data_IF_395228198878
#
_entry.id   IF_395228198878
#
_cell.length_a   1.000
_cell.length_b   1.000
_cell.length_c   1.000
_cell.angle_alpha   90.00
_cell.angle_beta   90.00
_cell.angle_gamma   90.00
#
_symmetry.space_group_name_H-M   'P 1'
#
loop_
_entity.id
_entity.type
_entity.pdbx_description
1 polymer ?
#
# COMPACT_ATOMS: atom_id res chain seq x y z
N UNK A 1 6.01 18.61 -12.18
CA UNK A 1 4.65 18.21 -11.48
C UNK A 1 4.70 18.19 -9.60
N UNK A 2 3.38 17.80 -9.53
CA UNK A 2 3.79 17.68 -8.01
C UNK A 2 3.63 15.85 -7.68
N UNK A 3 4.48 15.46 -7.24
CA UNK A 3 4.22 14.11 -7.13
C UNK A 3 3.28 13.61 -5.92
N UNK A 4 2.08 12.50 -6.78
CA UNK A 4 1.02 12.17 -6.12
C UNK A 4 0.30 11.30 -7.10
N UNK A 5 -0.03 10.20 -5.86
CA UNK A 5 -1.53 9.21 -6.78
C UNK A 5 -2.70 9.56 -6.31
N UNK A 6 -3.61 10.09 -7.41
CA UNK A 6 -4.91 10.78 -7.82
C UNK A 6 -5.94 9.30 -7.89
N UNK A 7 -6.68 9.05 -6.84
CA UNK A 7 -7.41 7.67 -6.23
C UNK A 7 -8.52 8.28 -6.96
N UNK A 8 -8.83 9.25 -7.96
CA UNK A 8 -10.04 9.28 -8.70
C UNK A 8 -9.72 9.23 -10.21
N UNK A 9 -8.22 9.45 -10.61
CA UNK A 9 -8.07 9.49 -11.81
C UNK A 9 -7.05 8.04 -11.96
N UNK A 10 -6.31 7.20 -10.60
CA UNK A 10 -5.68 6.15 -10.79
C UNK A 10 -4.32 6.39 -11.57
N UNK A 11 -3.91 7.61 -11.42
CA UNK A 11 -2.43 7.71 -11.81
C UNK A 11 -1.71 8.41 -10.71
N UNK A 12 -0.52 8.05 -11.48
CA UNK A 12 0.93 8.10 -10.55
C UNK A 12 1.29 9.35 -11.06
N UNK A 13 1.23 10.27 -10.64
CA UNK A 13 1.94 11.83 -10.90
C UNK A 13 3.44 11.59 -10.23
N UNK A 14 4.76 12.12 -10.87
CA UNK A 14 5.89 11.44 -10.52
C UNK A 14 6.62 12.66 -11.28
N UNK A 15 7.12 13.45 -10.12
CA UNK A 15 7.66 15.02 -10.41
C UNK A 15 9.31 15.00 -10.45
N UNK A 16 9.60 14.06 -12.07
CA UNK A 16 10.95 13.90 -12.26
C UNK A 16 11.29 13.28 -13.86
N UNK A 17 11.52 13.52 -14.63
CA UNK A 17 12.00 12.92 -15.95
C UNK A 17 12.17 11.17 -16.17
N UNK A 18 10.93 10.92 -17.02
CA UNK A 18 10.89 9.06 -17.20
C UNK A 18 12.43 8.74 -17.81
N UNK A 19 13.32 7.76 -16.65
CA UNK A 19 14.44 7.16 -17.54
C UNK A 19 14.15 6.60 -18.93
N UNK A 20 15.29 6.36 -19.82
CA UNK A 20 15.64 6.05 -20.50
C UNK A 20 15.72 4.79 -20.55
N UNK A 21 16.03 4.04 -19.89
CA UNK A 21 15.52 2.24 -19.13
C UNK A 21 14.04 1.88 -19.09
N UNK A 22 12.88 2.44 -18.75
CA UNK A 22 11.93 2.46 -18.97
C UNK A 22 11.07 2.70 -20.29
N UNK A 23 11.62 2.85 -21.32
CA UNK A 23 10.62 3.01 -22.62
C UNK A 23 10.98 2.28 -23.46
N UNK A 24 11.57 0.46 -23.16
CA UNK A 24 11.40 -0.55 -23.85
C UNK A 24 10.05 -1.06 -23.20
N UNK A 25 9.71 -2.16 -24.28
CA UNK A 25 8.39 -3.08 -24.29
C UNK A 25 8.31 -3.76 -22.50
N UNK A 26 9.40 -3.94 -21.99
CA UNK A 26 8.90 -4.27 -20.59
C UNK A 26 8.76 -2.88 -19.72
N UNK A 27 8.22 -2.20 -19.91
CA UNK A 27 7.67 -0.53 -19.23
C UNK A 27 8.01 -0.66 -17.81
N UNK A 28 7.82 -0.84 -17.03
CA UNK A 28 7.72 -0.96 -15.17
C UNK A 28 8.13 -1.33 -14.72
N UNK A 29 8.21 -2.70 -15.53
CA UNK A 29 8.62 -4.54 -14.85
C UNK A 29 10.03 -4.50 -14.15
N UNK A 30 10.97 -3.78 -15.11
CA UNK A 30 12.63 -3.80 -14.56
C UNK A 30 12.74 -2.89 -13.24
N UNK A 31 11.74 -1.58 -13.01
CA UNK A 31 11.84 -1.12 -11.93
C UNK A 31 11.05 -1.93 -10.91
N UNK A 32 10.15 -2.81 -10.95
CA UNK A 32 9.85 -3.24 -9.68
C UNK A 32 10.36 -4.40 -9.30
N UNK A 33 11.35 -5.27 -10.33
CA UNK A 33 11.82 -6.04 -9.69
C UNK A 33 13.42 -5.93 -8.92
N UNK A 34 13.78 -4.53 -9.13
CA UNK A 34 14.69 -4.16 -8.59
C UNK A 34 14.93 -2.81 -8.40
N UNK A 35 14.10 -2.33 -7.46
CA UNK A 35 13.36 -0.98 -7.04
C UNK A 35 14.79 -0.22 -6.50
N UNK A 36 15.38 -0.67 -6.04
CA UNK A 36 17.13 -0.45 -5.67
C UNK A 36 18.23 -0.32 -6.51
N UNK A 37 17.95 -0.65 -7.65
CA UNK A 37 18.91 -0.55 -8.58
C UNK A 37 19.68 1.25 -8.82
N UNK A 38 20.59 1.04 -8.42
CA UNK A 38 21.59 2.50 -8.87
C UNK A 38 21.08 3.77 -9.77
N UNK A 39 21.05 2.52 -10.84
CA UNK A 39 20.76 3.17 -12.38
C UNK A 39 19.19 4.16 -11.90
N UNK A 40 18.14 3.80 -11.06
CA UNK A 40 17.15 4.73 -10.63
C UNK A 40 17.22 5.77 -10.52
N UNK A 41 18.57 6.37 -9.76
CA UNK A 41 19.09 7.11 -9.02
C UNK A 41 18.26 7.40 -7.66
N UNK A 42 18.36 8.54 -6.99
CA UNK A 42 17.69 8.75 -5.74
C UNK A 42 16.14 9.30 -5.37
N UNK A 43 16.06 10.00 -6.63
CA UNK A 43 14.31 10.16 -6.19
C UNK A 43 13.59 9.45 -6.87
N UNK A 44 13.54 8.75 -7.89
CA UNK A 44 12.79 8.42 -8.42
C UNK A 44 11.97 6.65 -8.21
N UNK A 45 12.99 5.94 -7.43
CA UNK A 45 12.68 4.98 -6.42
C UNK A 45 11.93 5.19 -5.18
N UNK A 46 11.76 6.56 -4.58
CA UNK A 46 10.91 6.79 -3.54
C UNK A 46 9.90 6.81 -4.30
N UNK A 47 9.58 7.84 -5.37
CA UNK A 47 8.29 8.40 -5.69
C UNK A 47 7.61 7.36 -6.32
N UNK A 48 8.17 6.79 -7.46
CA UNK A 48 7.42 5.73 -7.90
C UNK A 48 7.00 4.19 -7.27
N UNK A 49 7.85 4.19 -5.96
CA UNK A 49 7.16 2.90 -5.03
C UNK A 49 6.28 3.28 -4.32
N UNK A 50 6.13 4.61 -3.91
CA UNK A 50 5.44 5.08 -2.80
C UNK A 50 4.13 5.15 -3.77
N UNK A 51 3.95 6.35 -4.61
CA UNK A 51 2.44 6.32 -5.37
C UNK A 51 1.91 4.94 -5.95
N UNK A 52 2.88 3.97 -5.94
CA UNK A 52 2.74 2.13 -6.58
C UNK A 52 1.58 2.05 -5.43
N UNK A 53 2.48 2.19 -4.22
CA UNK A 53 1.82 1.29 -3.03
C UNK A 53 0.28 2.34 -2.82
N UNK A 54 0.32 3.58 -3.06
CA UNK A 54 -0.94 3.93 -2.85
C UNK A 54 -2.21 3.35 -3.70
N UNK A 55 -2.12 2.64 -5.08
CA UNK A 55 -2.62 2.26 -6.26
C UNK A 55 -2.60 0.74 -5.24
N UNK A 56 -1.76 -0.19 -4.60
CA UNK A 56 -1.75 -1.00 -4.53
C UNK A 56 -3.00 -1.36 -3.28
N UNK A 57 -2.82 0.05 -2.23
CA UNK A 57 -3.66 0.09 -1.19
C UNK A 57 -5.25 0.44 -1.82
N UNK A 58 -5.46 1.01 -3.02
CA UNK A 58 -7.08 1.23 -3.39
C UNK A 58 -7.27 0.02 -3.75
N UNK A 59 -6.84 -0.65 -3.99
CA UNK A 59 -7.34 -2.11 -5.02
C UNK A 59 -7.55 -3.23 -3.68
N UNK A 60 -6.62 -2.97 -2.46
CA UNK A 60 -6.86 -3.70 -1.14
C UNK A 60 -7.79 -3.40 -0.28
N UNK A 61 -8.49 -2.00 -0.28
CA UNK A 61 -9.09 -0.94 0.64
C UNK A 61 -10.57 -0.87 0.50
N UNK A 62 -11.83 -1.46 0.87
CA UNK A 62 -13.02 -1.02 0.85
C UNK A 62 -13.32 0.08 0.82
N UNK A 63 -12.95 0.79 2.03
CA UNK A 63 -12.94 2.28 2.39
C UNK A 63 -11.98 3.34 0.98
N UNK A 64 -11.43 2.86 0.70
CA UNK A 64 -10.89 3.90 -0.09
C UNK A 64 -11.96 3.51 -1.65
N UNK A 65 -11.97 2.37 -1.85
CA UNK A 65 -12.93 1.92 -2.79
C UNK A 65 -14.15 2.83 -3.12
N UNK A 66 -14.77 2.75 -1.69
CA UNK A 66 -16.32 3.51 -1.16
C UNK A 66 -15.86 5.21 -1.78
N UNK A 67 -14.91 5.69 -1.12
CA UNK A 67 -14.42 7.57 -1.34
C UNK A 67 -14.58 7.25 -3.20
N UNK A 68 -13.87 6.68 -3.79
CA UNK A 68 -13.68 6.47 -5.46
C UNK A 68 -15.21 6.56 -5.75
N UNK A 69 -16.28 5.06 -5.51
CA UNK A 69 -17.31 5.36 -6.17
C UNK A 69 -18.36 6.98 -5.60
N UNK A 70 -18.57 6.62 -4.65
CA UNK A 70 -19.34 8.11 -3.88
C UNK A 70 -18.96 8.97 -4.76
N UNK A 71 -17.57 9.35 -5.03
CA UNK A 71 -17.39 10.76 -5.91
C UNK A 71 -17.37 10.62 -6.89
N UNK A 72 -16.98 9.26 -8.02
CA UNK A 72 -17.73 8.98 -9.15
C UNK A 72 -19.23 9.14 -9.37
N UNK A 73 -20.44 8.81 -8.78
CA UNK A 73 -21.52 9.09 -8.90
C UNK A 73 -21.78 10.47 -8.36
N UNK A 74 -21.18 11.20 -7.55
CA UNK A 74 -21.30 12.48 -7.32
C UNK A 74 -21.01 13.12 -8.80
N UNK A 75 -19.93 12.95 -9.38
CA UNK A 75 -19.72 13.01 -10.87
C UNK A 75 -21.04 12.95 -11.70
N UNK A 76 -21.20 11.86 -11.98
CA UNK A 76 -22.01 11.53 -13.01
C UNK A 76 -23.80 12.10 -12.73
N UNK A 77 -23.88 12.40 -11.42
CA UNK A 77 -24.76 13.24 -11.14
C UNK A 77 -25.03 14.25 -11.59
N UNK A 78 -24.04 15.31 -11.23
CA UNK A 78 -24.00 16.51 -11.72
C UNK A 78 -24.04 16.77 -13.09
N UNK A 79 -23.26 15.34 -14.14
CA UNK A 79 -23.18 15.29 -15.65
C UNK A 79 -24.83 15.34 -16.14
N UNK A 80 -25.10 14.83 -15.62
CA UNK A 80 -26.84 14.31 -15.71
C UNK A 80 -27.51 15.08 -15.73
N UNK A 81 -27.75 15.68 -14.52
CA UNK A 81 -28.88 17.15 -14.43
C UNK A 81 -28.36 18.18 -13.80
N UNK A 82 -27.06 18.37 -13.59
CA UNK A 82 -25.93 19.52 -13.29
C UNK A 82 -26.25 19.74 -12.03
N UNK A 83 -27.11 18.89 -10.52
CA UNK A 83 -26.83 19.15 -9.37
C UNK A 83 -25.33 18.94 -9.18
N UNK A 84 -24.71 19.95 -7.61
CA UNK A 84 -23.82 19.60 -7.41
C UNK A 84 -24.35 19.24 -6.16
N UNK A 85 -23.86 18.26 -5.80
CA UNK A 85 -23.98 16.97 -4.52
C UNK A 85 -22.81 18.00 -3.50
N UNK A 86 -23.34 17.84 -2.04
CA UNK A 86 -22.21 18.00 -1.01
C UNK A 86 -21.07 17.16 -1.43
N UNK A 87 -20.04 16.72 -0.99
CA UNK A 87 -19.05 15.99 -0.85
C UNK A 87 -19.15 14.82 -0.11
N UNK A 88 -19.05 13.28 0.16
CA UNK A 88 -19.52 12.14 0.43
C UNK A 88 -18.60 12.60 2.00
N UNK A 89 -19.55 12.14 2.62
CA UNK A 89 -18.85 12.24 4.05
C UNK A 89 -17.51 11.38 4.40
N UNK A 90 -17.66 10.44 3.92
CA UNK A 90 -16.01 9.51 3.39
C UNK A 90 -14.85 10.25 2.88
N UNK A 91 -15.15 11.56 2.23
CA UNK A 91 -14.15 12.01 1.31
C UNK A 91 -13.78 13.65 2.34
N UNK A 92 -14.60 13.95 3.48
CA UNK A 92 -15.07 14.74 4.25
C UNK A 92 -14.14 14.05 5.08
N UNK A 93 -14.25 12.87 6.11
CA UNK A 93 -13.78 12.30 7.35
C UNK A 93 -12.12 12.10 6.77
N UNK A 94 -12.08 11.45 5.06
CA UNK A 94 -10.99 10.99 4.93
C UNK A 94 -9.08 11.62 5.65
N UNK A 95 -9.29 12.93 5.48
CA UNK A 95 -7.78 13.91 5.72
C UNK A 95 -8.43 14.65 7.40
N UNK A 96 -9.34 13.98 8.03
CA UNK A 96 -9.55 14.73 9.29
C UNK A 96 -9.61 13.65 10.26
N UNK A 97 -9.15 13.73 11.58
CA UNK A 97 -9.18 12.86 12.85
C UNK A 97 -10.52 13.42 13.38
N UNK A 98 -11.41 12.53 13.55
CA UNK A 98 -11.98 12.24 14.52
C UNK A 98 -12.11 12.45 16.09
N UNK A 99 -12.82 13.56 16.36
CA UNK A 99 -12.20 14.07 18.03
C UNK A 99 -11.45 13.38 19.10
N UNK A 100 -11.98 11.69 18.84
CA UNK A 100 -11.44 10.64 20.32
C UNK A 100 -10.39 9.98 19.07
N UNK A 101 -10.40 10.14 17.54
CA UNK A 101 -9.29 9.42 17.11
C UNK A 101 -7.82 10.11 16.98
N UNK A 102 -6.43 9.30 17.55
CA UNK A 102 -5.40 9.74 17.83
C UNK A 102 -4.81 10.43 16.05
N UNK A 103 -5.58 10.05 15.14
CA UNK A 103 -5.11 10.42 13.55
C UNK A 103 -6.14 9.73 12.75
N UNK A 104 -5.84 10.37 11.97
CA UNK A 104 -6.89 10.58 10.50
C UNK A 104 -6.88 9.06 9.69
N UNK A 105 -7.70 8.57 8.43
CA UNK A 105 -7.50 7.47 7.45
C UNK A 105 -6.19 8.00 6.87
N UNK A 106 -5.95 9.01 6.03
CA UNK A 106 -5.67 9.61 5.40
C UNK A 106 -3.55 9.57 6.06
N UNK A 107 -3.41 9.74 7.76
CA UNK A 107 -2.30 9.54 8.08
C UNK A 107 -1.97 8.08 8.37
N UNK A 108 -2.74 7.20 8.44
CA UNK A 108 -2.85 5.81 8.27
C UNK A 108 -2.47 5.15 7.31
N UNK A 109 -2.73 5.46 6.23
CA UNK A 109 -2.33 5.16 4.69
C UNK A 109 -0.94 5.64 3.89
N UNK A 110 -0.86 6.65 4.66
CA UNK A 110 0.83 7.53 4.09
C UNK A 110 2.09 6.51 5.43
N UNK A 111 1.57 6.39 6.88
CA UNK A 111 1.83 5.83 7.22
C UNK A 111 1.98 4.16 6.82
N UNK A 112 1.43 3.54 6.05
CA UNK A 112 1.73 2.59 5.42
C UNK A 112 2.23 2.44 4.47
N UNK A 113 1.79 3.10 3.40
CA UNK A 113 2.98 3.36 2.47
C UNK A 113 4.32 3.77 2.77
N UNK A 114 4.76 4.49 3.65
CA UNK A 114 6.00 4.99 3.89
C UNK A 114 6.96 3.61 4.48
N UNK A 115 5.93 2.98 5.52
CA UNK A 115 6.40 1.66 6.47
C UNK A 115 6.70 0.87 5.01
N UNK A 116 6.00 0.53 4.17
CA UNK A 116 6.62 -0.40 2.68
C UNK A 116 7.64 0.50 2.05
N UNK A 117 7.89 1.70 2.01
CA UNK A 117 8.91 2.03 0.98
C UNK A 117 10.52 1.97 2.09
N UNK A 118 9.75 2.15 3.58
CA UNK A 118 11.30 2.10 4.23
C UNK A 118 12.19 0.29 4.28
N UNK A 119 10.76 -0.34 4.13
CA UNK A 119 11.25 -2.26 4.04
C UNK A 119 11.88 -2.31 2.50
N UNK A 120 11.20 -1.99 1.64
CA UNK A 120 12.05 -1.84 0.46
C UNK A 120 13.12 -1.39 0.04
N UNK A 121 13.37 0.02 0.46
CA UNK A 121 14.68 0.40 0.51
C UNK A 121 15.94 0.30 1.20
N UNK A 122 15.30 -0.36 2.42
CA UNK A 122 16.20 -0.66 3.51
C UNK A 122 16.65 0.94 3.79
N UNK A 123 15.87 1.19 5.47
CA UNK A 123 16.45 2.01 6.73
C UNK A 123 17.68 2.66 6.34
N UNK A 124 18.78 2.14 6.02
CA UNK A 124 20.37 2.22 6.30
C UNK A 124 20.21 3.30 4.60
N UNK A 125 20.02 2.51 3.73
CA UNK A 125 19.80 3.82 2.23
C UNK A 125 19.21 4.88 2.44
N UNK A 126 17.78 4.77 3.52
CA UNK A 126 17.26 6.10 3.29
C UNK A 126 17.72 6.95 4.72
N UNK A 127 18.55 6.68 5.14
CA UNK A 127 19.09 7.77 6.32
C UNK A 127 20.28 8.27 5.39
N UNK A 128 20.95 7.87 4.18
CA UNK A 128 22.41 8.49 3.66
C UNK A 128 21.30 9.23 3.02
N UNK A 129 20.35 9.48 2.06
CA UNK A 129 19.82 9.80 0.93
C UNK A 129 18.75 11.06 1.58
N UNK A 130 17.94 10.83 2.94
CA UNK A 130 17.48 11.69 3.72
C UNK A 130 18.25 12.70 4.56
N UNK A 131 19.01 12.32 4.56
CA UNK A 131 20.26 12.85 5.56
C UNK A 131 19.91 12.90 6.83
N UNK A 132 18.92 11.78 7.42
CA UNK A 132 18.65 11.64 8.87
C UNK A 132 19.98 11.73 9.70
N UNK A 133 20.04 12.73 10.49
CA UNK A 133 21.00 12.21 11.62
C UNK A 133 20.80 11.00 12.41
N UNK A 134 21.50 10.11 12.84
CA UNK A 134 21.30 8.79 13.47
C UNK A 134 22.69 8.98 15.20
N UNK A 135 23.07 10.83 15.21
CA UNK A 135 23.70 11.33 16.43
C UNK A 135 25.01 10.04 16.10
N UNK A 136 25.64 9.56 15.47
CA UNK A 136 26.68 8.94 15.45
C UNK A 136 26.67 7.34 15.85
N UNK A 137 25.60 7.03 15.97
CA UNK A 137 25.61 5.48 16.43
C UNK A 137 25.27 4.41 15.23
N UNK A 138 25.27 5.11 13.94
CA UNK A 138 25.70 4.53 12.37
C UNK A 138 26.79 3.55 12.44
N UNK A 139 27.81 3.91 13.18
CA UNK A 139 28.99 3.20 13.19
C UNK A 139 29.24 1.75 13.82
N UNK A 140 28.42 2.19 14.87
CA UNK A 140 28.35 0.55 16.05
C UNK A 140 27.48 -0.42 15.63
N UNK A 141 26.67 0.07 14.81
CA UNK A 141 25.75 -0.59 14.02
C UNK A 141 25.98 -1.47 13.12
N UNK A 142 26.73 -1.18 11.93
CA UNK A 142 27.49 -0.97 10.67
C UNK A 142 28.54 -2.53 10.82
N UNK A 143 28.93 -2.04 12.16
CA UNK A 143 30.44 -3.23 12.14
C UNK A 143 29.99 -4.55 12.91
N UNK A 144 29.12 -5.05 13.13
CA UNK A 144 28.37 -5.89 13.87
C UNK A 144 27.77 -6.88 12.87
N UNK A 145 27.19 -6.47 11.75
CA UNK A 145 26.14 -7.48 11.37
C UNK A 145 26.48 -8.18 9.93
N UNK A 146 25.16 -9.22 9.99
CA UNK A 146 25.14 -9.57 8.37
C UNK A 146 24.58 -8.92 8.08
N UNK A 147 24.92 -9.03 6.36
CA UNK A 147 24.09 -8.50 5.35
C UNK A 147 22.59 -8.47 5.36
N UNK A 148 22.01 -7.64 5.37
CA UNK A 148 20.28 -7.91 4.84
C UNK A 148 19.72 -7.45 6.05
N UNK A 149 20.19 -7.64 7.37
CA UNK A 149 19.45 -6.98 8.63
C UNK A 149 19.45 -5.78 9.26
N UNK A 150 18.64 -4.88 9.23
CA UNK A 150 18.40 -3.84 9.75
C UNK A 150 17.91 -3.60 11.00
N UNK A 151 18.42 -2.83 11.78
CA UNK A 151 18.55 -2.50 13.14
C UNK A 151 16.67 -1.90 13.30
N UNK A 152 15.89 -2.62 14.32
CA UNK A 152 14.62 -1.58 14.74
C UNK A 152 14.89 -0.30 15.02
N UNK A 153 16.07 0.32 15.22
CA UNK A 153 16.48 1.83 15.35
C UNK A 153 16.61 2.21 14.76
N UNK A 154 16.82 1.93 13.25
CA UNK A 154 17.23 2.72 11.91
C UNK A 154 15.97 2.37 11.38
N UNK A 155 15.06 1.67 11.32
CA UNK A 155 13.34 1.31 10.64
C UNK A 155 12.92 2.65 11.69
N UNK A 156 12.97 2.63 12.65
CA UNK A 156 12.07 3.81 13.70
C UNK A 156 12.34 4.82 13.31
N UNK A 157 13.97 4.92 13.44
CA UNK A 157 14.04 6.67 13.02
C UNK A 157 14.02 6.96 11.72
N UNK A 158 13.92 6.43 10.74
CA UNK A 158 13.62 6.92 9.10
C UNK A 158 11.61 7.50 9.17
N UNK A 159 11.68 6.47 9.86
CA UNK A 159 9.88 6.14 10.10
C UNK A 159 9.51 7.58 11.36
N UNK A 160 10.19 8.17 11.68
CA UNK A 160 9.94 9.35 12.82
C UNK A 160 10.19 10.55 12.37
N UNK A 161 11.43 10.64 11.53
CA UNK A 161 12.72 11.45 11.32
C UNK A 161 12.78 12.26 9.86
N UNK A 162 12.22 11.35 8.95
CA UNK A 162 11.76 11.37 7.48
C UNK A 162 11.51 12.97 6.96
N UNK A 163 11.51 12.95 5.48
CA UNK A 163 10.97 14.37 5.01
C UNK A 163 9.37 13.99 5.01
N UNK A 164 8.47 14.91 5.30
CA UNK A 164 6.84 14.96 6.04
C UNK A 164 6.44 13.91 6.40
N UNK A 165 7.52 13.74 7.43
CA UNK A 165 7.03 13.20 8.91
C UNK A 165 5.64 13.38 9.90
N UNK A 166 5.51 14.67 9.82
CA UNK A 166 4.25 15.13 10.28
C UNK A 166 3.04 14.32 9.65
N UNK A 167 3.38 13.86 8.39
CA UNK A 167 1.98 13.33 7.75
C UNK A 167 1.95 11.54 8.17
N UNK A 168 3.21 10.99 7.86
CA UNK A 168 2.62 9.39 8.17
C UNK A 168 3.23 9.41 9.55
N UNK A 169 4.16 10.02 10.20
CA UNK A 169 4.81 9.48 11.66
C UNK A 169 3.87 9.44 13.00
N UNK A 170 2.63 10.45 12.53
CA UNK A 170 1.88 10.29 13.87
C UNK A 170 1.16 8.67 13.94
N UNK A 171 0.54 8.11 13.10
CA UNK A 171 0.03 6.39 13.46
C UNK A 171 1.38 5.80 13.74
N UNK A 172 2.97 6.18 13.21
CA UNK A 172 3.46 5.38 14.05
C UNK A 172 4.27 5.66 15.06
N UNK A 173 4.05 6.77 15.78
CA UNK A 173 4.46 7.44 16.97
C UNK A 173 3.37 6.71 18.17
N UNK A 174 2.05 7.04 17.18
CA UNK A 174 1.08 6.62 18.71
C UNK A 174 1.69 4.76 19.32
N UNK A 175 1.76 4.08 17.74
CA UNK A 175 1.89 2.68 17.95
C UNK A 175 2.99 2.51 18.52
N UNK A 176 4.38 2.84 18.67
CA UNK A 176 5.32 3.03 19.47
C UNK A 176 5.02 3.46 20.81
N UNK A 177 4.47 4.14 21.24
CA UNK A 177 4.03 4.53 22.62
C UNK A 177 2.96 3.56 22.97
N UNK A 178 1.97 2.90 22.62
CA UNK A 178 0.90 2.15 22.93
C UNK A 178 1.59 0.43 23.22
N UNK A 179 3.06 0.38 22.43
CA UNK A 179 3.62 -1.27 22.30
C UNK A 179 4.84 -0.72 23.22
N UNK A 180 5.33 0.67 23.87
CA UNK A 180 6.16 0.64 25.32
C UNK A 180 5.84 0.32 26.25
N UNK A 181 4.19 0.96 26.47
CA UNK A 181 3.23 0.86 27.27
C UNK A 181 2.50 -0.86 27.62
N UNK A 182 2.56 -1.30 26.75
CA UNK A 182 1.96 -2.89 26.75
C UNK A 182 2.70 -3.75 27.70
N UNK A 183 1.83 -4.65 28.54
CA UNK A 183 2.52 -5.37 29.08
C UNK A 183 2.59 -6.75 28.64
N UNK A 184 2.40 -7.07 27.51
CA UNK A 184 2.77 -8.05 26.62
C UNK A 184 4.20 -8.03 26.15
N UNK A 185 4.68 -6.90 26.19
CA UNK A 185 5.76 -6.62 25.18
C UNK A 185 6.91 -6.49 26.23
N UNK A 186 6.97 -5.98 27.40
CA UNK A 186 7.72 -6.02 28.81
C UNK A 186 7.68 -7.39 29.10
N UNK A 187 6.95 -8.26 28.99
CA UNK A 187 7.18 -9.84 29.17
C UNK A 187 8.31 -10.19 27.58
N UNK A 188 8.47 -9.84 26.80
CA UNK A 188 9.17 -10.24 25.90
C UNK A 188 10.83 -10.47 25.54
N UNK A 189 11.47 -11.18 25.92
CA UNK A 189 13.27 -11.36 25.89
C UNK A 189 13.86 -9.94 25.08
N UNK A 190 14.41 -9.44 26.06
CA UNK A 190 15.17 -8.16 25.45
C UNK A 190 14.81 -6.85 25.83
N UNK A 191 15.41 -5.66 25.35
CA UNK A 191 15.22 -4.19 25.46
C UNK A 191 13.68 -4.22 25.14
N UNK A 192 12.94 -3.04 26.02
CA UNK A 192 11.61 -3.05 25.39
C UNK A 192 11.63 -1.80 24.16
N UNK A 193 12.80 -1.46 24.05
CA UNK A 193 12.40 -0.62 23.00
C UNK A 193 12.50 -1.53 21.55
N UNK A 194 13.40 -2.64 21.54
CA UNK A 194 13.47 -3.45 20.15
C UNK A 194 12.43 -4.48 20.01
N UNK A 195 11.28 -4.48 21.31
CA UNK A 195 10.28 -5.61 21.30
C UNK A 195 9.12 -5.00 21.03
N UNK A 196 9.19 -3.41 21.33
CA UNK A 196 8.14 -2.33 21.10
C UNK A 196 7.93 -2.24 19.63
N UNK A 197 9.40 -2.00 18.83
CA UNK A 197 9.37 -1.74 17.83
C UNK A 197 9.31 -3.06 16.64
N UNK A 198 9.25 -4.23 17.19
CA UNK A 198 9.29 -5.98 16.28
C UNK A 198 7.88 -6.06 16.67
N UNK A 199 7.01 -5.82 17.13
CA UNK A 199 5.88 -5.73 17.55
C UNK A 199 4.91 -4.50 16.74
N UNK A 200 5.30 -2.92 16.71
CA UNK A 200 5.02 -2.64 15.42
C UNK A 200 4.89 -2.94 14.44
N UNK A 201 6.18 -3.11 13.95
CA UNK A 201 6.31 -4.38 12.19
C UNK A 201 5.68 -5.26 12.23
N UNK A 202 5.08 -5.78 13.00
CA UNK A 202 4.90 -7.67 12.82
C UNK A 202 3.15 -7.04 12.74
N UNK A 203 2.65 -6.02 13.65
CA UNK A 203 1.37 -5.98 13.73
C UNK A 203 0.71 -4.86 12.59
N UNK A 204 1.12 -3.84 12.50
CA UNK A 204 1.29 -2.65 11.30
C UNK A 204 0.49 -2.74 9.98
N UNK A 205 0.96 -3.93 9.32
CA UNK A 205 0.73 -4.47 8.19
C UNK A 205 -1.02 -5.49 8.39
N UNK A 206 -0.76 -6.10 9.19
CA UNK A 206 -2.03 -6.78 9.08
C UNK A 206 -3.09 -5.69 9.88
N UNK A 207 -2.89 -4.95 10.79
CA UNK A 207 -3.93 -3.90 11.37
C UNK A 207 -4.39 -3.31 10.70
N UNK A 208 -3.78 -2.67 9.40
CA UNK A 208 -4.09 -1.95 8.23
C UNK A 208 -5.00 -2.49 7.40
N UNK A 209 -4.28 -3.36 7.10
CA UNK A 209 -5.25 -4.23 5.69
C UNK A 209 -6.40 -4.50 6.14
N UNK A 210 -6.63 -5.20 7.54
CA UNK A 210 -8.30 -5.32 8.21
C UNK A 210 -9.13 -4.13 8.16
N UNK A 211 -8.50 -3.22 9.37
CA UNK A 211 -9.33 -2.23 9.69
C UNK A 211 -9.60 -0.81 8.31
N UNK A 212 -9.07 -0.76 6.53
CA UNK A 212 -8.88 -0.23 6.29
C UNK A 212 -10.08 -0.97 4.81
N UNK A 213 -10.68 -2.44 5.36
CA UNK A 213 -11.87 -2.83 4.78
C UNK A 213 -13.30 -2.74 5.87
N UNK A 214 -12.94 -1.69 6.72
CA UNK A 214 -14.13 -1.41 7.39
C UNK A 214 -14.74 -0.02 7.63
N UNK A 215 -16.03 0.20 7.74
CA UNK A 215 -16.27 1.87 7.42
C UNK A 215 -15.90 2.90 8.01
N UNK A 216 -15.19 2.36 9.54
CA UNK A 216 -14.37 3.60 10.44
C UNK A 216 -13.37 2.61 10.65
N UNK A 217 -12.23 2.70 9.77
CA UNK A 217 -10.69 2.59 9.69
C UNK A 217 -9.80 2.94 10.43
N UNK A 218 -9.75 3.92 11.37
CA UNK A 218 -8.42 4.31 12.31
C UNK A 218 -9.23 3.75 13.61
N UNK A 219 -10.98 3.99 13.75
CA UNK A 219 -11.49 2.68 15.40
C UNK A 219 -10.80 1.52 15.23
N UNK A 220 -11.13 1.21 13.53
CA UNK A 220 -11.05 -0.49 13.81
C UNK A 220 -9.44 -0.76 13.76
N UNK A 221 -8.39 0.29 13.66
CA UNK A 221 -7.02 0.06 13.52
C UNK A 221 -6.38 0.51 14.94
N UNK A 222 -6.97 0.84 15.45
CA UNK A 222 -6.58 1.14 16.99
C UNK A 222 -7.05 0.13 17.44
N UNK A 223 -8.42 -0.36 17.86
CA UNK A 223 -8.74 -1.81 18.26
C UNK A 223 -8.10 -2.88 17.82
N UNK A 224 -7.68 -3.24 16.51
CA UNK A 224 -6.96 -3.86 15.74
C UNK A 224 -5.68 -4.00 16.62
N UNK A 225 -4.64 -3.23 16.65
CA UNK A 225 -3.70 -3.02 16.86
C UNK A 225 -3.23 -3.13 18.90
N UNK A 226 -4.38 -2.51 19.47
CA UNK A 226 -4.49 -2.91 21.33
C UNK A 226 -4.99 -4.19 20.81
N UNK A 227 -5.58 -4.72 20.75
CA UNK A 227 -5.65 -6.25 20.41
C UNK A 227 -4.47 -6.97 20.23
N UNK A 228 -3.48 -7.06 19.35
CA UNK A 228 -2.31 -7.32 18.80
C UNK A 228 -1.49 -7.35 19.96
N UNK A 229 -1.49 -6.69 20.64
CA UNK A 229 -0.73 -6.38 21.87
C UNK A 229 -1.18 -6.85 23.11
N UNK A 230 -1.90 -7.50 23.13
CA UNK A 230 -2.14 -8.47 23.76
C UNK A 230 -1.37 -9.67 24.28
N UNK A 231 -0.90 -10.67 25.01
CA UNK A 231 -0.64 -11.85 25.88
C UNK A 231 -0.76 -12.64 25.11
N UNK A 232 -2.18 -13.30 24.47
CA UNK A 232 -2.17 -13.93 23.84
C UNK A 232 -2.11 -14.48 22.29
N UNK A 233 -1.81 -13.04 21.94
CA UNK A 233 -1.65 -12.69 20.37
C UNK A 233 -0.09 -12.86 20.55
N UNK A 234 0.15 -11.61 21.12
CA UNK A 234 1.89 -11.62 20.51
C UNK A 234 3.20 -12.69 21.39
N UNK A 235 2.12 -13.33 22.82
CA UNK A 235 3.24 -14.47 23.04
C UNK A 235 2.78 -15.82 22.12
N UNK A 236 2.14 -15.88 21.50
CA UNK A 236 2.19 -16.60 20.62
C UNK A 236 3.04 -16.63 19.69
N UNK A 237 3.09 -15.36 18.92
CA UNK A 237 3.95 -14.59 17.80
C UNK A 237 5.64 -14.92 18.12
N UNK A 238 5.73 -14.03 19.67
CA UNK A 238 6.99 -14.53 20.24
C UNK A 238 7.49 -15.70 20.47
N UNK A 239 6.63 -16.94 20.64
CA UNK A 239 7.34 -17.97 20.99
C UNK A 239 7.64 -18.65 19.97
N UNK A 240 7.41 -18.30 18.51
CA UNK A 240 7.47 -18.91 17.57
C UNK A 240 8.37 -18.12 16.56
N UNK A 241 8.86 -16.66 16.93
CA UNK A 241 9.56 -15.84 16.31
C UNK A 241 11.51 -16.62 15.78
N UNK A 242 11.38 -16.09 14.55
CA UNK A 242 12.30 -17.05 14.15
C UNK A 242 13.81 -16.78 14.14
N UNK A 243 14.77 -17.59 14.75
CA UNK A 243 15.64 -17.08 15.23
C UNK A 243 17.06 -16.16 14.58
N UNK A 244 16.56 -16.04 13.07
CA UNK A 244 17.19 -15.09 12.63
C UNK A 244 16.47 -13.77 12.77
N UNK A 245 15.39 -13.64 13.36
CA UNK A 245 15.12 -11.98 13.69
C UNK A 245 14.91 -11.34 12.73
N UNK A 246 14.81 -12.20 11.27
CA UNK A 246 14.02 -11.71 9.99
C UNK A 246 12.81 -11.31 10.12
N UNK A 247 12.06 -9.57 9.92
CA UNK A 247 11.10 -9.49 10.05
C UNK A 247 9.98 -10.02 8.75
N UNK A 248 10.86 -10.09 7.30
CA UNK A 248 9.86 -11.12 6.56
C UNK A 248 9.42 -12.15 7.11
N UNK A 249 10.60 -13.15 7.52
CA UNK A 249 9.75 -14.31 8.16
C UNK A 249 8.48 -14.21 9.11
N UNK A 250 9.00 -13.52 9.83
CA UNK A 250 7.59 -13.42 11.27
C UNK A 250 6.80 -12.75 10.43
N UNK A 251 6.27 -12.33 9.40
CA UNK A 251 5.16 -11.64 8.78
C UNK A 251 4.70 -12.84 7.88
N UNK A 252 5.13 -13.90 7.58
CA UNK A 252 4.46 -14.96 6.63
C UNK A 252 4.15 -15.85 7.73
N UNK A 253 5.10 -16.49 8.66
CA UNK A 253 4.55 -17.17 9.80
C UNK A 253 3.54 -17.03 10.55
N UNK A 254 3.25 -15.80 10.90
CA UNK A 254 1.97 -14.95 11.32
C UNK A 254 1.47 -14.67 11.09
N UNK A 255 1.24 -14.15 9.75
CA UNK A 255 -0.33 -13.90 8.92
C UNK A 255 -1.50 -13.98 8.86
N UNK A 256 -1.73 -15.94 9.15
CA UNK A 256 -2.90 -16.56 9.50
C UNK A 256 -3.29 -16.06 11.30
N UNK A 257 -2.15 -16.30 12.25
CA UNK A 257 -2.26 -16.22 13.69
C UNK A 257 -2.63 -14.87 13.97
N UNK A 258 -2.08 -13.47 13.55
CA UNK A 258 -2.38 -12.71 13.68
C UNK A 258 -3.78 -12.14 13.10
N UNK A 259 -3.97 -12.41 11.55
CA UNK A 259 -5.27 -11.57 11.05
C UNK A 259 -6.14 -12.76 11.57
N UNK A 260 -6.34 -14.03 12.01
CA UNK A 260 -7.49 -14.50 13.10
C UNK A 260 -7.45 -13.62 14.20
N UNK A 261 -6.12 -13.77 15.14
CA UNK A 261 -6.40 -12.81 16.53
C UNK A 261 -6.97 -11.31 16.20
N UNK A 262 -7.17 -10.61 15.54
CA UNK A 262 -7.53 -9.30 14.85
C UNK A 262 -8.87 -9.36 14.69
N UNK A 263 -9.34 -9.88 13.38
CA UNK A 263 -10.10 -10.40 12.92
C UNK A 263 -11.32 -10.61 13.78
N UNK A 264 -11.46 -11.62 14.61
CA UNK A 264 -12.36 -11.62 15.77
C UNK A 264 -12.62 -10.39 16.81
N UNK A 265 -11.61 -9.56 16.81
CA UNK A 265 -11.97 -8.35 17.53
C UNK A 265 -12.63 -7.25 16.88
N UNK A 266 -12.08 -7.33 15.38
CA UNK A 266 -12.91 -6.97 14.45
C UNK A 266 -15.03 -7.11 14.18
N UNK A 267 -14.89 -8.21 13.93
CA UNK A 267 -15.81 -8.80 14.08
C UNK A 267 -17.18 -8.25 14.67
N UNK A 268 -16.85 -7.47 16.50
CA UNK A 268 -16.92 -6.79 17.12
C UNK A 268 -17.75 -5.51 16.77
N UNK A 269 -16.76 -4.66 15.62
CA UNK A 269 -16.72 -4.02 15.24
C UNK A 269 -17.53 -3.80 13.58
N UNK A 270 -18.49 -4.72 13.80
CA UNK A 270 -19.38 -4.59 12.58
C UNK A 270 -18.28 -4.89 11.04
N UNK A 271 -17.72 -5.64 11.36
CA UNK A 271 -16.98 -6.21 10.02
C UNK A 271 -18.54 -7.12 9.25
N UNK A 272 -18.35 -6.75 8.32
CA UNK A 272 -19.72 -7.55 7.06
C UNK A 272 -19.31 -8.84 7.53
N UNK A 273 -20.65 -10.13 7.84
CA UNK A 273 -20.35 -11.31 7.96
C UNK A 273 -19.60 -12.17 6.59
N UNK A 274 -20.06 -11.41 5.64
CA UNK A 274 -19.62 -11.77 4.27
C UNK A 274 -18.10 -11.52 3.53
N UNK A 275 -17.36 -10.61 4.15
CA UNK A 275 -16.38 -10.26 3.84
C UNK A 275 -15.73 -10.75 4.47
N UNK A 276 -15.39 -11.74 5.38
CA UNK A 276 -14.72 -12.60 6.07
C UNK A 276 -13.88 -13.33 5.09
N UNK A 277 -13.94 -13.70 3.79
CA UNK A 277 -13.25 -14.58 2.84
C UNK A 277 -13.07 -13.73 1.79
N UNK A 278 -13.18 -12.68 1.69
CA UNK A 278 -13.35 -11.53 0.55
C UNK A 278 -12.49 -10.41 1.11
N UNK A 279 -11.89 -9.66 1.80
CA UNK A 279 -10.69 -9.09 1.74
C UNK A 279 -9.99 -8.52 1.32
N UNK A 280 -10.22 -7.50 -0.27
CA UNK A 280 -9.52 -6.88 -0.79
C UNK A 280 -9.44 -7.62 -2.14
N UNK A 281 -10.71 -8.20 -2.87
CA UNK A 281 -11.08 -8.28 -3.96
C UNK A 281 -12.83 -7.71 -4.18
N UNK A 282 -13.06 -7.08 -3.10
CA UNK A 282 -14.36 -5.80 -3.24
C UNK A 282 -14.77 -5.43 -4.86
N UNK A 283 -13.57 -5.04 -5.22
CA UNK A 283 -13.98 -3.85 -6.39
C UNK A 283 -14.32 -4.77 -7.64
N UNK A 284 -14.30 -6.16 -7.22
CA UNK A 284 -14.69 -7.08 -8.57
C UNK A 284 -16.41 -7.20 -8.45
N UNK A 285 -17.10 -6.69 -7.39
CA UNK A 285 -18.74 -6.77 -7.10
C UNK A 285 -18.75 -5.56 -7.30
N UNK A 286 -18.09 -4.45 -7.60
CA UNK A 286 -18.64 -2.87 -7.72
C UNK A 286 -18.34 -2.68 -8.85
N UNK A 287 -19.95 -2.54 -9.53
CA UNK A 287 -20.39 -1.79 -11.08
C UNK A 287 -19.97 -0.40 -11.16
N UNK A 288 -19.61 0.37 -10.54
CA UNK A 288 -19.16 1.84 -10.60
C UNK A 288 -17.58 1.62 -11.13
N UNK A 289 -17.35 0.60 -10.78
CA UNK A 289 -15.53 0.35 -11.25
C UNK A 289 -15.32 -0.13 -12.93
N UNK A 290 -16.68 -0.62 -13.11
CA UNK A 290 -16.33 -1.45 -14.25
C UNK A 290 -17.04 -0.34 -15.55
N UNK A 291 -17.91 0.66 -14.86
CA UNK A 291 -18.28 1.88 -15.88
C UNK A 291 -17.34 2.93 -15.85
N UNK A 292 -16.11 2.88 -15.08
CA UNK A 292 -14.98 3.65 -15.07
C UNK A 292 -14.46 3.43 -15.91
N UNK A 293 -13.85 4.99 -16.54
CA UNK A 293 -13.23 4.91 -17.82
C UNK A 293 -11.78 4.41 -17.42
N UNK A 294 -11.16 4.62 -16.16
CA UNK A 294 -10.02 4.57 -16.24
C UNK A 294 -9.68 2.87 -15.53
N UNK A 295 -11.05 3.04 -14.16
CA UNK A 295 -10.49 1.96 -13.20
C UNK A 295 -11.42 0.73 -13.79
N UNK A 296 -12.03 0.22 -14.67
CA UNK A 296 -12.51 -1.15 -15.38
C UNK A 296 -11.00 -1.92 -15.66
N UNK A 297 -9.97 -1.26 -15.96
CA UNK A 297 -8.65 -2.20 -16.34
C UNK A 297 -8.33 -2.40 -14.87
N UNK A 298 -8.32 -1.61 -13.72
CA UNK A 298 -8.50 -2.49 -11.93
C UNK A 298 -9.19 -3.96 -11.78
N UNK A 299 -10.52 -3.79 -12.57
CA UNK A 299 -11.08 -5.19 -11.97
C UNK A 299 -10.36 -6.32 -12.87
N UNK A 300 -10.55 -5.92 -14.03
CA UNK A 300 -9.30 -6.59 -15.26
C UNK A 300 -8.46 -7.15 -14.75
N UNK A 301 -7.53 -6.96 -14.11
CA UNK A 301 -5.91 -7.09 -13.74
C UNK A 301 -6.26 -7.60 -12.26
N UNK A 302 -7.79 -7.34 -11.95
CA UNK A 302 -7.54 -7.82 -10.54
C UNK A 302 -8.43 -9.49 -10.61
N UNK A 303 -9.14 -10.14 -11.59
CA UNK A 303 -9.28 -11.20 -12.18
C UNK A 303 -8.00 -11.47 -12.12
N UNK A 304 -7.17 -11.52 -12.55
CA UNK A 304 -6.23 -12.23 -13.16
C UNK A 304 -5.12 -12.33 -12.39
N UNK A 305 -4.64 -11.46 -11.42
CA UNK A 305 -3.79 -11.40 -10.30
C UNK A 305 -4.12 -12.65 -9.69
N UNK A 306 -5.99 -12.78 -9.28
CA UNK A 306 -6.57 -14.06 -8.83
C UNK A 306 -6.27 -15.50 -9.00
N UNK A 307 -6.73 -15.11 -10.53
CA UNK A 307 -6.15 -16.78 -11.17
C UNK A 307 -4.64 -17.29 -11.36
N UNK A 308 -3.61 -16.21 -11.43
CA UNK A 308 -2.16 -16.30 -11.30
C UNK A 308 -2.05 -16.73 -9.69
N UNK A 309 -3.10 -16.53 -8.91
CA UNK A 309 -2.54 -16.91 -7.81
C UNK A 309 -3.46 -18.48 -6.84
N UNK A 310 -4.58 -18.76 -7.73
CA UNK A 310 -4.83 -19.93 -7.79
C UNK A 310 -4.23 -20.79 -8.76
N UNK A 311 -3.75 -20.45 -9.75
CA UNK A 311 -2.69 -21.15 -10.36
C UNK A 311 -1.48 -21.81 -10.01
N UNK A 312 -0.99 -20.41 -8.92
CA UNK A 312 0.32 -21.26 -7.95
C UNK A 312 0.33 -21.49 -7.11
N UNK A 313 -1.05 -21.72 -6.58
CA UNK A 313 -1.45 -22.61 -5.68
C UNK A 313 -1.58 -23.85 -5.96
N UNK A 314 -1.94 -24.29 -7.58
CA UNK A 314 -2.49 -25.62 -7.86
C UNK A 314 -1.56 -26.16 -9.05
N UNK A 315 -0.42 -25.79 -9.21
CA UNK A 315 0.95 -26.03 -10.07
C UNK A 315 2.36 -25.95 -9.35
N UNK A 316 2.57 -27.23 -9.65
CA UNK A 316 4.15 -27.17 -9.05
C UNK A 316 4.96 -26.65 -9.76
N UNK A 317 5.04 -26.34 -11.47
CA UNK A 317 6.01 -26.11 -12.38
C UNK A 317 5.63 -24.33 -11.72
N UNK A 318 4.91 -23.74 -12.09
CA UNK A 318 4.64 -22.29 -11.77
C UNK A 318 5.30 -21.93 -10.59
N UNK A 319 5.40 -22.45 -9.77
CA UNK A 319 6.47 -22.73 -8.45
C UNK A 319 8.02 -22.15 -9.23
N UNK A 320 8.30 -22.49 -9.94
CA UNK A 320 9.94 -22.28 -10.54
C UNK A 320 10.00 -21.15 -11.07
N UNK A 321 8.95 -20.21 -11.96
CA UNK A 321 8.96 -19.01 -12.11
C UNK A 321 8.91 -18.06 -11.05
N UNK A 322 9.17 -17.95 -9.68
CA UNK A 322 9.32 -17.16 -8.89
C UNK A 322 10.74 -17.54 -7.81
N UNK A 323 11.43 -18.65 -8.51
CA UNK A 323 12.77 -19.00 -7.95
C UNK A 323 14.15 -17.81 -8.52
N UNK A 324 13.54 -16.79 -9.26
CA UNK A 324 14.50 -15.84 -10.02
C UNK A 324 14.68 -15.10 -8.37
N UNK A 325 16.10 -14.87 -7.94
CA UNK A 325 15.84 -13.93 -6.79
C UNK A 325 16.34 -12.94 -7.78
N UNK A 326 15.67 -11.20 -7.29
CA UNK A 326 16.32 -10.19 -8.07
C UNK A 326 17.39 -10.25 -7.31
N UNK A 327 18.75 -10.43 -7.36
CA UNK A 327 20.38 -10.06 -6.91
C UNK A 327 21.03 -10.41 -5.49
N UNK A 328 20.59 -10.86 -4.61
CA UNK A 328 21.40 -12.00 -3.92
C UNK A 328 20.85 -13.37 -3.45
N UNK A 329 22.06 -14.00 -3.11
CA UNK A 329 22.39 -15.22 -2.36
C UNK A 329 21.99 -15.48 -0.92
N UNK A 330 20.97 -14.60 -0.85
CA UNK A 330 20.16 -14.41 0.69
C UNK A 330 18.59 -14.23 -0.05
N UNK A 331 17.93 -15.69 -0.03
CA UNK A 331 17.63 -16.12 1.33
C UNK A 331 17.06 -17.63 0.42
N UNK A 332 18.20 -18.63 0.39
CA UNK A 332 16.93 -20.08 -0.11
C UNK A 332 15.84 -20.69 0.75
N UNK A 333 16.13 -20.34 1.84
CA UNK A 333 15.28 -20.62 3.19
C UNK A 333 13.87 -20.05 3.31
N UNK A 334 14.11 -18.04 2.52
CA UNK A 334 13.04 -17.18 2.81
C UNK A 334 11.75 -17.63 1.78
N UNK A 335 12.80 -18.04 0.36
CA UNK A 335 11.84 -18.56 -1.04
C UNK A 335 11.37 -19.90 -0.41
N UNK A 336 11.34 -20.50 0.52
CA UNK A 336 10.89 -21.98 0.42
C UNK A 336 9.88 -21.54 1.66
N UNK A 337 10.13 -20.75 2.72
CA UNK A 337 9.15 -20.48 3.78
C UNK A 337 7.96 -20.16 3.28
N UNK A 338 8.40 -19.01 2.31
CA UNK A 338 7.37 -18.22 1.53
C UNK A 338 6.24 -19.21 0.39
N UNK A 339 7.07 -20.05 -0.02
CA UNK A 339 6.71 -21.07 -1.32
C UNK A 339 5.36 -22.00 -0.12
N UNK A 340 5.93 -22.18 0.96
CA UNK A 340 5.23 -23.44 2.21
C UNK A 340 4.06 -22.22 2.32
N UNK A 341 4.20 -21.19 2.97
CA UNK A 341 3.27 -20.14 3.24
C UNK A 341 2.03 -19.48 2.30
N UNK A 342 2.41 -19.55 0.78
CA UNK A 342 1.55 -19.57 -0.19
C UNK A 342 0.75 -21.28 -0.98
N UNK A 343 1.37 -21.87 -0.13
CA UNK A 343 0.69 -23.45 -0.53
C UNK A 343 -0.15 -23.81 0.58
N UNK A 344 0.31 -23.35 1.95
CA UNK A 344 -0.15 -23.93 3.26
C UNK A 344 -1.82 -22.86 3.45
N UNK A 345 -1.36 -21.55 3.52
CA UNK A 345 -2.24 -20.61 3.43
C UNK A 345 -3.55 -20.36 2.35
N UNK A 346 -4.38 -20.70 3.29
CA UNK A 346 -5.87 -20.54 2.48
C UNK A 346 -6.12 -19.16 1.95
N UNK A 347 -5.56 -18.34 2.16
CA UNK A 347 -5.92 -16.70 1.82
C UNK A 347 -4.92 -16.36 1.46
N UNK A 348 -5.16 -15.31 -0.13
CA UNK A 348 -4.80 -14.98 -1.25
C UNK A 348 -4.42 -13.68 -0.81
N UNK A 349 -4.63 -13.47 0.72
CA UNK A 349 -4.56 -11.77 1.35
C UNK A 349 -3.37 -11.23 0.92
N UNK A 350 -2.27 -12.17 1.45
CA UNK A 350 -1.01 -11.70 1.87
C UNK A 350 -0.37 -10.80 1.49
N UNK A 351 -0.17 -10.73 -0.04
CA UNK A 351 0.26 -10.15 -1.62
C UNK A 351 -0.36 -8.77 -1.22
N UNK A 352 -1.54 -8.75 -0.71
CA UNK A 352 -1.68 -6.66 -1.07
C UNK A 352 -1.33 -6.06 0.49
N UNK A 353 -1.36 -7.10 1.72
CA UNK A 353 -0.99 -6.82 3.12
C UNK A 353 0.37 -6.47 3.31
N UNK A 354 1.57 -7.18 2.44
CA UNK A 354 2.77 -7.23 2.51
C UNK A 354 3.22 -6.58 0.97
N UNK A 355 3.18 -5.71 0.53
CA UNK A 355 3.70 -5.27 -0.73
C UNK A 355 5.10 -5.39 -0.81
N UNK A 356 6.02 -4.84 0.19
CA UNK A 356 7.45 -5.22 0.22
C UNK A 356 8.37 -6.57 0.55
N UNK A 357 7.32 -7.86 0.82
CA UNK A 357 7.91 -8.77 0.29
C UNK A 357 8.32 -9.00 -1.32
N UNK A 358 9.54 -9.29 -1.29
CA UNK A 358 10.25 -9.61 -2.37
C UNK A 358 9.50 -9.95 -3.57
N UNK A 359 9.18 -11.05 -3.47
CA UNK A 359 7.80 -11.74 -4.00
C UNK A 359 6.77 -11.34 -4.58
N UNK A 360 5.84 -10.45 -3.48
CA UNK A 360 4.74 -10.05 -3.57
C UNK A 360 5.01 -8.81 -4.50
N UNK A 361 6.13 -7.89 -4.21
CA UNK A 361 6.24 -6.40 -4.81
C UNK A 361 6.72 -7.32 -6.14
N UNK A 362 7.28 -7.79 -6.61
CA UNK A 362 8.02 -8.87 -7.94
C UNK A 362 6.16 -8.72 -8.73
N UNK A 363 5.67 -9.55 -8.21
CA UNK A 363 4.14 -9.87 -8.69
C UNK A 363 3.12 -9.11 -8.66
N UNK A 364 3.13 -7.91 -7.85
CA UNK A 364 2.54 -6.98 -7.52
C UNK A 364 2.66 -5.95 -8.64
N UNK A 365 4.62 -5.68 -8.91
CA UNK A 365 4.50 -4.68 -10.29
C UNK A 365 4.60 -5.34 -11.34
N UNK A 366 4.62 -6.91 -11.62
CA UNK A 366 4.34 -7.62 -13.14
C UNK A 366 3.41 -7.66 -13.26
N UNK A 367 1.95 -7.61 -12.25
CA UNK A 367 0.46 -7.78 -12.68
C UNK A 367 -0.47 -7.04 -12.69
N UNK A 368 0.05 -6.17 -11.72
CA UNK A 368 -0.82 -5.01 -10.65
C UNK A 368 -0.03 -3.86 -10.65
N UNK A 369 1.02 -3.10 -10.94
CA UNK A 369 1.91 -1.79 -11.21
C UNK A 369 0.73 -0.75 -11.85
N UNK A 370 0.77 0.51 -11.24
CA UNK A 370 -0.29 1.26 -11.98
C UNK A 370 -0.64 1.34 -13.36
N UNK A 371 -1.28 1.47 -14.00
CA UNK A 371 -1.82 1.39 -15.17
C UNK A 371 -1.20 2.77 -16.16
N UNK A 372 -1.24 4.04 -15.41
CA UNK A 372 -0.61 5.09 -15.89
C UNK A 372 0.18 5.61 -14.93
N UNK A 373 1.49 6.33 -15.25
CA UNK A 373 2.83 6.96 -14.45
C UNK A 373 2.90 7.92 -15.61
N UNK A 374 2.23 9.37 -15.36
CA UNK A 374 2.77 10.29 -15.83
C UNK A 374 4.35 10.74 -15.07
N UNK A 375 5.06 11.41 -15.61
CA UNK A 375 6.37 12.08 -15.80
C UNK A 375 6.36 13.07 -16.35
N UNK A 376 7.17 14.33 -15.66
CA UNK A 376 7.03 15.68 -16.01
C UNK A 376 7.42 15.77 -17.76
N UNK A 377 7.85 14.53 -18.47
CA UNK A 377 8.21 15.08 -19.81
C UNK A 377 7.36 13.61 -20.57
N UNK A 378 6.86 12.87 -20.01
CA UNK A 378 5.64 12.04 -21.25
C UNK A 378 5.20 11.19 -19.90
N UNK A 379 4.08 10.24 -20.72
CA UNK A 379 3.13 9.13 -20.22
C UNK A 379 4.07 8.08 -20.16
N UNK A 380 3.56 6.79 -19.01
CA UNK A 380 4.21 5.77 -19.22
C UNK A 380 3.47 4.88 -19.02
N UNK A 381 2.81 3.99 -19.56
CA UNK A 381 1.84 3.02 -19.74
C UNK A 381 2.30 1.42 -18.86
N UNK A 382 1.72 0.62 -18.04
CA UNK A 382 2.48 -0.59 -17.74
C UNK A 382 2.41 -1.42 -18.31
N UNK A 383 2.92 -1.99 -19.32
CA UNK A 383 2.55 -3.11 -19.85
C UNK A 383 2.51 -4.61 -18.99
N UNK A 384 1.42 -5.08 -18.67
CA UNK A 384 1.66 -6.61 -18.26
C UNK A 384 2.34 -7.62 -19.18
N UNK A 385 3.76 -7.71 -18.69
CA UNK A 385 4.24 -8.44 -20.00
C UNK A 385 4.84 -9.55 -19.03
N UNK A 386 4.29 -10.39 -18.14
CA UNK A 386 4.76 -11.04 -16.90
C UNK A 386 4.54 -12.25 -17.64
N UNK A 387 3.42 -12.38 -18.10
CA UNK A 387 3.10 -13.92 -18.51
C UNK A 387 2.43 -13.48 -19.71
N UNK A 388 3.05 -14.27 -20.66
CA UNK A 388 2.62 -14.00 -22.16
C UNK A 388 1.32 -14.95 -22.30
N UNK A 389 0.98 -15.08 -22.05
CA UNK A 389 -0.10 -16.81 -22.04
C UNK A 389 -1.52 -15.81 -21.65
N UNK A 390 -1.50 -14.49 -20.58
CA UNK A 390 -2.05 -13.43 -20.27
C UNK A 390 -2.32 -12.19 -21.00
N UNK A 391 -3.51 -12.61 -22.31
CA UNK A 391 -3.48 -10.97 -22.89
C UNK A 391 -4.33 -10.03 -22.66
N UNK A 392 -3.46 -9.24 -21.91
CA UNK A 392 -4.47 -7.64 -21.92
C UNK A 392 -3.29 -6.73 -22.13
N UNK A 393 -3.47 -5.98 -23.53
CA UNK A 393 -2.87 -5.21 -23.79
C UNK A 393 -4.17 -3.94 -23.39
N UNK A 394 -3.48 -3.16 -22.60
CA UNK A 394 -4.00 -1.94 -22.51
C UNK A 394 -3.64 -0.59 -23.71
N UNK A 395 -4.28 -0.28 -24.63
CA UNK A 395 -4.17 0.98 -25.35
C UNK A 395 -3.64 2.07 -24.35
N UNK A 396 -1.90 2.66 -24.89
CA UNK A 396 -1.90 3.37 -23.59
C UNK A 396 -2.30 4.90 -23.97
N UNK A 397 -2.75 5.33 -25.66
CA UNK A 397 -3.15 6.64 -25.70
C UNK A 397 -4.14 6.84 -25.42
N UNK A 398 -5.09 5.45 -25.51
CA UNK A 398 -6.62 5.30 -25.10
C UNK A 398 -6.81 6.04 -23.42
N UNK A 399 -6.30 4.87 -22.88
CA UNK A 399 -5.99 4.84 -21.48
C UNK A 399 -6.10 7.07 -20.76
N UNK A 400 -4.48 7.17 -21.52
CA UNK A 400 -4.06 8.70 -21.56
C UNK A 400 -5.09 9.27 -21.62
N UNK A 401 -5.86 9.25 -22.73
CA UNK A 401 -7.00 10.21 -23.01
C UNK A 401 -7.94 10.14 -21.69
N UNK A 402 -8.47 8.92 -21.97
CA UNK A 402 -9.61 8.56 -20.59
C UNK A 402 -9.56 8.89 -19.00
N UNK A 403 -7.83 8.99 -19.14
CA UNK A 403 -7.45 9.98 -17.52
C UNK A 403 -7.33 10.99 -17.88
N UNK A 404 -7.17 11.90 -18.93
CA UNK A 404 -7.05 13.82 -18.81
C UNK A 404 -9.01 14.38 -19.23
N UNK A 405 -9.54 13.34 -20.00
CA UNK A 405 -10.97 13.04 -20.17
C UNK A 405 -11.25 13.40 -18.35
N UNK A 406 -11.41 12.41 -17.96
CA UNK A 406 -11.59 12.16 -16.34
C UNK A 406 -10.91 12.97 -15.30
N UNK A 407 -10.43 13.70 -15.58
CA UNK A 407 -9.75 14.66 -14.59
C UNK A 407 -10.37 16.03 -15.40
N UNK A 408 -10.66 16.72 -16.36
CA UNK A 408 -11.17 17.98 -16.78
C UNK A 408 -12.75 17.67 -16.50
N UNK A 409 -13.54 16.53 -16.16
CA UNK A 409 -15.05 15.94 -16.07
C UNK A 409 -14.78 16.35 -13.90
N UNK A 410 -13.97 16.31 -13.29
CA UNK A 410 -13.42 16.26 -12.07
C UNK A 410 -13.66 17.87 -11.98
N UNK A 411 -12.54 18.73 -12.75
CA UNK A 411 -12.34 19.77 -12.67
C UNK A 411 -13.54 21.11 -12.54
N UNK A 412 -14.86 20.20 -14.16
CA UNK A 412 -15.60 21.19 -14.26
C UNK A 412 -16.66 20.88 -12.72
N UNK A 413 -16.58 19.73 -11.75
CA UNK A 413 -17.43 19.42 -10.55
C UNK A 413 -16.99 20.27 -9.74
N UNK A 414 -15.64 20.62 -9.41
CA UNK A 414 -14.76 21.58 -8.64
C UNK A 414 -15.40 22.84 -8.90
N UNK A 415 -15.17 22.81 -10.01
CA UNK A 415 -15.52 24.67 -10.75
C UNK A 415 -16.73 25.17 -9.98
N UNK A 416 -17.87 23.81 -10.35
CA UNK A 416 -19.18 24.29 -10.31
C UNK A 416 -19.76 24.17 -8.64
N UNK A 417 -19.01 23.24 -7.41
CA UNK A 417 -18.63 23.46 -6.40
C UNK A 417 -18.31 24.77 -5.52
N UNK A 418 -16.90 25.27 -6.48
CA UNK A 418 -16.73 26.55 -5.78
C UNK A 418 -17.64 27.80 -6.09
N UNK A 419 -18.25 28.28 -7.18
CA UNK A 419 -19.27 28.32 -8.09
C UNK A 419 -20.31 29.06 -6.75
N UNK A 420 -20.78 27.48 -6.69
CA UNK A 420 -22.49 27.51 -5.53
C UNK A 420 -21.41 27.89 -4.44
N UNK A 421 -20.50 27.73 -3.41
CA UNK A 421 -19.98 28.40 -2.71
C UNK A 421 -19.94 29.46 -2.25
N UNK A 422 -19.48 30.07 -3.21
CA UNK A 422 -19.48 31.97 -3.35
C UNK A 422 -20.46 31.94 -3.71
N UNK A 423 -22.03 31.39 -3.48
CA UNK A 423 -23.24 32.40 -4.12
C UNK A 423 -23.63 32.51 -5.94
N UNK A 424 -22.83 32.21 -6.41
CA UNK A 424 -22.74 32.00 -8.04
C UNK A 424 -24.16 31.01 -8.63
N UNK A 425 -23.99 30.87 -9.92
CA UNK A 425 -24.61 29.91 -10.10
C UNK A 425 -23.40 28.82 -10.72
N UNK A 426 -24.09 27.41 -10.78
CA UNK A 426 -23.13 26.28 -11.17
C UNK A 426 -22.07 26.37 -12.25
N UNK A 427 -23.00 27.18 -13.11
CA UNK A 427 -22.01 26.95 -14.24
C UNK A 427 -21.30 28.64 -14.57
N UNK A 428 -20.79 29.32 -13.84
CA UNK A 428 -20.07 30.67 -13.35
C UNK A 428 -18.74 30.70 -13.31
N UNK A 429 -18.09 29.27 -13.69
CA UNK A 429 -16.69 29.23 -13.94
C UNK A 429 -16.52 28.32 -15.40
N UNK A 430 -17.66 27.94 -15.77
CA UNK A 430 -17.25 27.09 -17.18
C UNK A 430 -16.55 27.90 -18.27
N UNK A 431 -15.65 27.23 -18.72
CA UNK A 431 -15.15 27.78 -19.88
C UNK A 431 -15.97 27.66 -21.03
N UNK A 432 -16.26 28.86 -21.65
CA UNK A 432 -16.66 28.63 -23.30
C UNK A 432 -15.86 27.93 -24.23
N UNK A 433 -16.40 26.83 -24.70
CA UNK A 433 -15.83 25.89 -25.82
C UNK A 433 -15.25 25.93 -26.53
#
# INVERSE_FOLDING_TARGET
MKTEFNWFTGVACIAAPCPVALLGDSGLQPFFQRPNDPAWGIALPRQLYHESLHYWQLASSRHLQMIVVAEWERLLRFEKDGAVLPRSELRKSFGRAAADEPFSVRDLIECLARFWDVHTRSPTRLIREEGSDLGGRLREIDAIRPQGSYASLEFDTVMLTGPDCKVYAKPYRWMLERARAAPAVHALPGPVEESASWSVNLLLPVASFLALNTDAPVAAFVAGFERGLSEDVLGEASARRNPLKAINLDWLDFWSVLANGLSKTLKRIDLPTWLAPWVGFGVLENKAFLDHPVYRHLCARMMSLDEALDSLRKNQRMRFLFNSPPDAAQDIDGAMALREALVTQPDRWPVFSLPGQPTFRSLLGGMFAPPLVRFDDRDLVATVSAFPDWPWSIDAAALSAAVDETKARFAALEAAETAVRLGLPPNAFARDP
#
